data_IF_184793862418
#
_entry.id   IF_184793862418
#
_cell.length_a   1.000
_cell.length_b   1.000
_cell.length_c   1.000
_cell.angle_alpha   90.00
_cell.angle_beta   90.00
_cell.angle_gamma   90.00
#
_symmetry.space_group_name_H-M   'P 1'
#
loop_
_entity.id
_entity.type
_entity.pdbx_description
1 polymer ?
#
# COMPACT_ATOMS: atom_id res chain seq x y z
N UNK A 1 -2.19 13.81 -0.49
CA UNK A 1 -3.07 13.76 0.56
C UNK A 1 -3.55 14.70 1.28
N UNK A 2 -2.74 15.93 1.69
CA UNK A 2 -3.00 16.88 2.00
C UNK A 2 -3.05 18.08 0.67
N UNK A 3 -2.11 18.15 0.13
CA UNK A 3 -2.30 18.57 -1.33
C UNK A 3 -3.13 17.19 -2.39
N UNK A 4 -3.94 18.23 -3.00
CA UNK A 4 -4.65 17.62 -4.24
C UNK A 4 -3.83 17.26 -5.36
N UNK A 5 -2.31 16.78 -4.86
CA UNK A 5 -1.70 16.71 -5.98
C UNK A 5 -1.37 15.47 -6.95
N UNK A 6 -1.80 14.58 -6.33
CA UNK A 6 -1.74 13.39 -7.15
C UNK A 6 -3.17 12.77 -7.62
N UNK A 7 -3.09 12.24 -8.86
CA UNK A 7 -4.24 12.25 -9.91
C UNK A 7 -4.99 10.98 -9.21
N UNK A 8 -6.46 10.84 -9.34
CA UNK A 8 -7.06 9.67 -8.77
C UNK A 8 -6.47 8.23 -9.07
N UNK A 9 -6.83 8.39 -10.51
CA UNK A 9 -6.30 7.36 -11.55
C UNK A 9 -5.03 7.18 -10.96
N UNK A 10 -3.87 7.39 -10.67
CA UNK A 10 -2.59 7.37 -10.38
C UNK A 10 -2.09 6.81 -9.15
N UNK A 11 -3.03 7.36 -8.06
CA UNK A 11 -3.30 6.90 -6.77
C UNK A 11 -3.42 5.12 -7.08
N UNK A 12 -5.06 4.83 -7.62
CA UNK A 12 -5.60 3.65 -7.77
C UNK A 12 -4.13 2.42 -8.41
N UNK A 13 -3.85 3.48 -9.85
CA UNK A 13 -2.34 2.58 -10.35
C UNK A 13 -1.56 2.32 -9.71
N UNK A 14 -1.26 3.24 -8.55
CA UNK A 14 0.27 2.98 -7.67
C UNK A 14 -0.22 2.09 -6.34
N UNK A 15 -1.57 2.05 -6.07
CA UNK A 15 -1.97 0.73 -5.24
C UNK A 15 -1.94 -0.25 -5.75
N UNK A 16 -2.67 -0.64 -7.03
CA UNK A 16 -2.80 -1.99 -7.70
C UNK A 16 -0.83 -2.32 -7.58
N UNK A 17 -0.17 -1.58 -8.01
CA UNK A 17 1.18 -1.67 -8.41
C UNK A 17 2.05 -1.79 -7.37
N UNK A 18 1.78 -1.43 -5.95
CA UNK A 18 2.53 -1.47 -4.78
C UNK A 18 2.04 -2.98 -3.78
N UNK A 19 0.54 -3.39 -4.28
CA UNK A 19 0.13 -4.76 -4.19
C UNK A 19 0.84 -5.43 -4.80
N UNK A 20 1.07 -5.58 -6.28
CA UNK A 20 1.61 -6.59 -6.83
C UNK A 20 3.09 -6.68 -6.70
N UNK A 21 3.71 -5.73 -6.48
CA UNK A 21 5.56 -5.77 -5.84
C UNK A 21 5.58 -6.13 -4.51
N UNK A 22 4.92 -5.82 -3.67
CA UNK A 22 4.91 -6.61 -2.30
C UNK A 22 4.22 -7.94 -2.48
N UNK A 23 3.17 -8.73 -2.82
CA UNK A 23 3.17 -9.47 -2.92
C UNK A 23 4.52 -10.41 -3.68
N UNK A 24 4.91 -9.96 -4.70
CA UNK A 24 6.01 -11.09 -6.11
C UNK A 24 6.99 -11.21 -4.50
N UNK A 25 7.50 -9.66 -4.09
CA UNK A 25 8.45 -9.81 -3.17
C UNK A 25 8.66 -10.75 -1.84
N UNK A 26 7.93 -10.78 -1.16
CA UNK A 26 7.63 -11.93 -0.30
C UNK A 26 7.14 -13.42 -0.46
N UNK A 27 6.63 -13.37 -1.80
CA UNK A 27 5.92 -14.60 -2.50
C UNK A 27 7.26 -15.54 -2.48
N UNK A 28 8.65 -14.76 -3.13
CA UNK A 28 9.63 -15.58 -3.28
C UNK A 28 10.81 -15.74 -2.34
N UNK A 29 10.47 -15.43 -1.34
CA UNK A 29 11.28 -15.19 0.20
C UNK A 29 11.11 -16.99 1.11
N UNK A 30 11.35 -17.74 1.09
CA UNK A 30 11.52 -19.12 1.81
C UNK A 30 11.79 -19.06 2.97
N UNK A 31 10.81 -19.70 3.88
CA UNK A 31 10.76 -19.73 5.42
C UNK A 31 12.04 -20.80 5.62
N UNK A 32 13.25 -20.24 5.98
CA UNK A 32 14.61 -21.53 6.60
C UNK A 32 14.27 -21.44 8.05
N UNK A 33 14.49 -22.55 8.21
CA UNK A 33 14.77 -23.17 9.46
C UNK A 33 16.42 -23.76 9.80
N UNK A 34 16.45 -22.95 10.98
CA UNK A 34 18.18 -23.46 11.42
C UNK A 34 18.09 -24.40 12.05
N UNK A 35 18.68 -26.11 11.92
CA UNK A 35 18.44 -26.72 12.98
C UNK A 35 20.02 -26.72 13.54
N UNK A 36 19.72 -27.64 14.92
CA UNK A 36 20.94 -27.84 15.54
C UNK A 36 22.47 -28.08 15.10
N UNK A 37 22.25 -29.26 14.03
CA UNK A 37 22.93 -30.08 13.14
C UNK A 37 23.66 -28.74 12.38
N UNK A 38 22.98 -27.46 12.51
CA UNK A 38 23.58 -26.69 10.83
C UNK A 38 23.14 -26.58 9.66
N UNK A 39 22.31 -27.67 9.59
CA UNK A 39 21.72 -27.94 8.55
C UNK A 39 20.78 -26.56 8.12
N UNK A 40 19.80 -26.06 7.18
CA UNK A 40 19.27 -25.37 6.63
C UNK A 40 17.86 -26.18 5.96
N UNK A 41 16.22 -26.25 6.55
CA UNK A 41 15.58 -26.69 5.85
C UNK A 41 14.71 -25.73 5.58
N UNK A 42 13.95 -25.92 4.55
CA UNK A 42 12.99 -25.41 4.07
C UNK A 42 11.43 -25.45 4.42
N UNK A 43 10.87 -24.71 5.14
CA UNK A 43 9.34 -24.95 5.78
C UNK A 43 7.99 -24.64 4.94
N UNK A 44 8.91 -23.38 4.48
CA UNK A 44 7.83 -22.76 3.67
C UNK A 44 8.54 -22.46 2.70
N UNK A 45 7.80 -22.49 0.98
CA UNK A 45 8.16 -22.15 -0.31
C UNK A 45 8.76 -20.21 -0.42
N UNK A 46 7.06 -19.74 0.28
CA UNK A 46 6.75 -18.30 -0.09
C UNK A 46 6.22 -17.96 1.57
N UNK A 47 6.32 -16.69 1.36
CA UNK A 47 6.08 -15.78 2.51
C UNK A 47 7.08 -15.81 3.80
N UNK A 48 8.05 -16.11 3.84
CA UNK A 48 9.07 -16.66 5.01
C UNK A 48 9.72 -15.43 5.48
N UNK A 49 9.57 -14.17 5.43
CA UNK A 49 10.14 -13.19 5.33
C UNK A 49 9.65 -11.89 5.28
N UNK A 50 9.89 -10.82 5.81
CA UNK A 50 9.21 -9.29 5.24
C UNK A 50 10.82 -8.80 4.50
N UNK A 51 12.06 -9.43 4.70
CA UNK A 51 13.14 -8.50 4.15
C UNK A 51 13.72 -9.42 3.26
N UNK A 52 13.50 -8.49 2.15
CA UNK A 52 14.07 -9.02 0.68
C UNK A 52 15.40 -8.94 0.48
N UNK A 53 16.07 -9.86 0.68
CA UNK A 53 18.11 -9.80 -0.13
C UNK A 53 18.00 -8.62 -1.14
N UNK A 54 18.68 -8.05 -1.06
CA UNK A 54 18.99 -7.31 -2.14
C UNK A 54 19.52 -8.05 -2.98
N UNK A 55 20.54 -9.58 -2.97
CA UNK A 55 20.85 -10.03 -3.77
C UNK A 55 19.56 -10.64 -5.26
N UNK A 56 18.47 -10.63 -4.63
CA UNK A 56 17.23 -11.11 -5.13
C UNK A 56 16.60 -9.52 -6.29
N UNK A 57 17.65 -8.19 -5.88
CA UNK A 57 16.98 -7.28 -6.51
C UNK A 57 18.29 -7.15 -7.77
N UNK A 58 19.21 -8.00 -7.87
CA UNK A 58 20.61 -8.14 -8.63
C UNK A 58 21.62 -7.75 -8.18
N UNK A 59 21.88 -7.02 -6.29
CA UNK A 59 23.05 -6.26 -6.25
C UNK A 59 23.79 -7.46 -5.19
N UNK A 60 24.77 -7.67 -5.45
CA UNK A 60 25.76 -8.52 -4.66
C UNK A 60 26.35 -8.28 -3.62
N UNK A 61 25.35 -8.18 -2.69
CA UNK A 61 24.84 -7.41 -1.21
C UNK A 61 23.91 -8.77 -0.46
N UNK A 62 24.69 -9.06 1.11
CA UNK A 62 24.19 -10.04 1.57
C UNK A 62 23.32 -8.80 2.49
N UNK A 63 22.82 -7.70 2.63
CA UNK A 63 21.96 -7.29 3.09
C UNK A 63 20.60 -7.28 2.70
N UNK A 64 19.76 -6.95 3.89
CA UNK A 64 18.00 -7.11 3.10
C UNK A 64 17.18 -5.70 3.31
N UNK A 65 16.67 -5.07 2.22
CA UNK A 65 16.01 -4.13 2.59
C UNK A 65 14.10 -4.89 2.85
N UNK A 66 13.56 -3.95 3.39
CA UNK A 66 11.86 -4.17 3.51
C UNK A 66 11.29 -4.39 2.49
N UNK A 67 10.29 -5.45 2.33
CA UNK A 67 9.70 -5.91 1.11
C UNK A 67 8.54 -4.48 0.94
N UNK A 68 7.92 -4.17 2.23
CA UNK A 68 6.99 -3.14 2.52
C UNK A 68 7.19 -1.55 1.80
N UNK A 69 9.14 -1.62 2.44
CA UNK A 69 9.87 -0.38 1.53
C UNK A 69 9.47 0.12 0.22
N UNK A 70 10.20 -1.39 -0.41
CA UNK A 70 9.99 -1.46 -2.08
C UNK A 70 8.74 -1.42 -2.08
N UNK A 71 7.74 -2.18 -1.98
CA UNK A 71 6.17 -1.87 -2.42
C UNK A 71 6.08 -0.95 -2.71
N UNK A 72 5.95 0.27 -1.28
CA UNK A 72 5.82 2.05 -0.99
C UNK A 72 6.24 2.60 -2.27
N UNK A 73 7.88 2.39 -2.66
CA UNK A 73 8.77 3.08 -3.40
C UNK A 73 7.80 3.05 -4.86
N UNK A 74 7.62 1.49 -5.35
CA UNK A 74 7.20 1.41 -6.45
C UNK A 74 5.55 2.01 -6.48
N UNK A 75 4.66 2.04 -5.48
CA UNK A 75 3.58 2.36 -5.51
C UNK A 75 3.89 4.32 -5.94
N UNK A 76 4.71 4.95 -4.91
CA UNK A 76 4.66 6.32 -5.28
C UNK A 76 5.67 6.73 -6.58
N UNK A 77 6.04 5.67 -6.86
CA UNK A 77 6.90 6.07 -8.47
C UNK A 77 5.58 5.89 -8.98
N UNK A 78 4.91 4.90 -8.90
CA UNK A 78 3.78 5.22 -10.48
C UNK A 78 2.43 5.80 -9.86
N UNK A 79 2.09 6.26 -8.72
CA UNK A 79 1.60 7.29 -8.47
C UNK A 79 2.07 8.67 -9.14
N UNK A 80 3.41 9.37 -9.26
CA UNK A 80 4.19 10.41 -9.63
C UNK A 80 4.10 10.50 -10.81
N UNK A 81 4.62 9.23 -11.58
CA UNK A 81 4.51 9.08 -12.99
C UNK A 81 3.06 8.92 -13.82
N UNK A 82 2.26 8.83 -12.98
CA UNK A 82 0.84 8.61 -13.57
C UNK A 82 0.17 9.59 -13.64
N UNK A 83 0.08 10.51 -12.43
CA UNK A 83 0.07 11.73 -12.71
C UNK A 83 0.73 12.80 -13.75
N UNK A 84 1.65 12.79 -13.66
CA UNK A 84 1.89 13.23 -14.85
C UNK A 84 1.63 12.90 -16.14
N UNK A 85 1.83 12.04 -16.33
CA UNK A 85 0.61 11.64 -17.87
C UNK A 85 -0.49 11.81 -18.01
N UNK A 86 -1.46 11.12 -16.77
CA UNK A 86 -2.78 11.83 -16.70
C UNK A 86 -3.05 13.55 -16.87
N UNK A 87 -2.32 14.19 -16.43
CA UNK A 87 -2.14 15.46 -16.69
C UNK A 87 -2.06 15.82 -18.06
N UNK A 88 -0.95 15.62 -18.38
CA UNK A 88 -0.34 15.48 -20.08
C UNK A 88 -1.57 15.23 -20.64
N UNK A 89 -2.26 13.65 -20.19
CA UNK A 89 -3.84 13.67 -21.36
C UNK A 89 -4.71 14.43 -20.91
N UNK A 90 -5.37 15.43 -19.79
CA UNK A 90 -6.23 16.25 -19.61
C UNK A 90 -7.21 15.31 -19.43
N UNK A 91 -6.71 13.97 -18.09
CA UNK A 91 -7.96 12.69 -17.27
C UNK A 91 -8.82 13.56 -16.38
N UNK A 92 -9.98 13.73 -16.38
CA UNK A 92 -10.36 14.40 -15.69
C UNK A 92 -10.24 13.48 -14.54
N UNK A 93 -9.71 14.76 -13.50
CA UNK A 93 -9.55 14.43 -11.90
C UNK A 93 -10.58 14.30 -11.24
N UNK A 94 -12.17 14.27 -11.46
CA UNK A 94 -13.05 14.18 -10.89
C UNK A 94 -13.02 15.55 -9.92
N UNK A 95 -14.56 15.72 -9.34
CA UNK A 95 -14.77 16.47 -8.19
C UNK A 95 -15.17 16.09 -7.23
N UNK A 96 -14.80 17.15 -5.80
CA UNK A 96 -15.21 16.82 -4.77
C UNK A 96 -16.47 17.15 -4.63
N UNK A 97 -17.72 16.40 -4.21
CA UNK A 97 -18.75 16.38 -3.84
C UNK A 97 -18.90 16.84 -2.61
N UNK A 98 -17.97 16.56 -1.80
CA UNK A 98 -18.12 16.61 -0.51
C UNK A 98 -18.19 18.20 0.14
N UNK A 99 -19.56 18.31 1.11
CA UNK A 99 -20.06 19.26 1.62
C UNK A 99 -20.05 19.55 2.55
N UNK A 100 -19.33 21.22 3.75
CA UNK A 100 -18.95 21.35 4.43
C UNK A 100 -19.74 20.89 5.76
N UNK A 101 -21.42 20.74 5.80
CA UNK A 101 -22.29 20.27 6.53
C UNK A 101 -22.46 18.91 6.90
N UNK A 102 -21.40 17.64 5.79
CA UNK A 102 -21.35 16.42 5.70
C UNK A 102 -20.14 15.65 6.73
N UNK A 103 -19.27 17.00 7.27
CA UNK A 103 -18.03 16.75 8.36
C UNK A 103 -19.02 16.79 9.49
N UNK A 104 -20.23 17.64 9.84
CA UNK A 104 -20.41 17.23 11.45
C UNK A 104 -21.95 16.68 11.46
N UNK A 105 -22.05 16.21 12.80
CA UNK A 105 -22.78 15.39 12.87
C UNK A 105 -23.53 15.97 14.38
N UNK A 106 -24.14 17.22 14.17
CA UNK A 106 -24.31 18.23 15.07
C UNK A 106 -25.97 17.78 15.91
N UNK A 107 -25.67 17.22 17.33
CA UNK A 107 -27.12 16.91 18.30
C UNK A 107 -28.42 17.48 17.74
N UNK A 108 -28.54 18.76 17.12
CA UNK A 108 -29.67 18.72 16.61
C UNK A 108 -29.62 19.21 14.80
N UNK A 109 -28.70 18.38 14.18
CA UNK A 109 -29.23 17.71 12.80
C UNK A 109 -30.60 17.07 12.57
N UNK A 110 -31.42 17.72 11.89
CA UNK A 110 -32.57 17.09 11.11
C UNK A 110 -32.43 15.60 10.28
N UNK A 111 -31.18 15.52 10.09
CA UNK A 111 -30.80 14.29 9.26
C UNK A 111 -30.61 13.22 9.91
N UNK A 112 -30.10 13.22 11.08
CA UNK A 112 -29.55 12.15 12.02
C UNK A 112 -30.91 11.42 12.84
N UNK A 113 -30.71 10.11 13.09
CA UNK A 113 -31.41 9.48 13.72
C UNK A 113 -30.70 9.55 15.25
N UNK A 114 -31.60 9.61 16.41
CA UNK A 114 -30.94 9.01 17.60
C UNK A 114 -30.65 7.94 17.97
N UNK A 115 -29.42 7.59 18.54
CA UNK A 115 -29.00 6.37 19.08
C UNK A 115 -30.11 5.50 20.07
N UNK A 116 -30.30 4.34 19.83
CA UNK A 116 -31.02 4.19 21.31
C UNK A 116 -30.61 3.60 22.28
N UNK A 117 -31.02 4.37 23.08
CA UNK A 117 -30.18 4.67 24.52
C UNK A 117 -30.03 2.95 24.97
N UNK A 118 -28.05 2.30 24.87
CA UNK A 118 -28.39 1.31 26.15
C UNK A 118 -28.35 1.17 27.72
N UNK A 119 -29.61 0.91 27.72
CA UNK A 119 -30.16 0.41 29.05
C UNK A 119 -28.78 -0.31 29.40
N UNK A 120 -28.44 0.25 30.33
CA UNK A 120 -27.76 -0.66 31.46
C UNK A 120 -28.48 -1.05 32.95
#
# INVERSE_FOLDING_TARGET
LYTRWFHRWALIAGWAAGMAVGFWATYQIPQKQFNEDGSITIVKEHFGSSGLPLSELGFDSTTSIYAGLVALLANLVVCALGTVIFRALKVPEGQDVTKTSEYFADQDDPRLRDLEEIVH
#
